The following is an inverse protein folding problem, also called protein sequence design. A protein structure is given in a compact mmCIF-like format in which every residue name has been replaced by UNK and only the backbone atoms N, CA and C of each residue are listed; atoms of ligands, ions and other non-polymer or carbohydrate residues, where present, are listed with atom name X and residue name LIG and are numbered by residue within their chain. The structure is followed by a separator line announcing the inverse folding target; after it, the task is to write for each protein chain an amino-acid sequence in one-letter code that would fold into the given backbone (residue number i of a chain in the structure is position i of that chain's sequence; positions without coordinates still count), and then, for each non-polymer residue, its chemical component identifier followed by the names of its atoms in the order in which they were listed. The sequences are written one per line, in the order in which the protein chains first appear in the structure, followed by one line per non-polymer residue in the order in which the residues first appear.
data_IF_390963485218
#
_entry.id   IF_390963485218
#
_cell.length_a   1.000
_cell.length_b   1.000
_cell.length_c   1.000
_cell.angle_alpha   90.00
_cell.angle_beta   90.00
_cell.angle_gamma   90.00
#
_symmetry.space_group_name_H-M   'P 1'
#
loop_
_entity.id
_entity.type
_entity.pdbx_description
1 polymer ?
#
# COMPACT_ATOMS: atom_id res chain seq x y z
N UNK A 1 21.72 3.06 7.01
CA UNK A 1 21.54 2.32 5.65
C UNK A 1 20.45 2.14 6.00
N UNK A 2 19.20 2.57 5.04
CA UNK A 2 18.12 1.79 4.84
C UNK A 2 18.04 0.54 4.31
N UNK A 3 16.80 -0.31 5.39
CA UNK A 3 17.10 -1.71 4.68
C UNK A 3 16.56 -2.04 3.02
N UNK A 4 17.10 -3.08 2.10
CA UNK A 4 16.48 -3.09 0.76
C UNK A 4 15.31 -3.23 0.96
N UNK A 5 14.26 -3.68 2.08
CA UNK A 5 13.26 -3.81 2.32
C UNK A 5 12.50 -2.49 1.77
N UNK A 6 12.78 -1.05 2.29
CA UNK A 6 12.18 -0.34 2.07
C UNK A 6 12.23 0.16 0.87
N UNK A 7 12.93 -0.03 -0.52
CA UNK A 7 12.83 0.39 -1.90
C UNK A 7 11.56 -0.88 -2.00
N UNK A 8 11.39 -2.13 -1.16
CA UNK A 8 10.38 -2.65 -2.27
C UNK A 8 8.95 -2.10 -1.46
N UNK A 9 8.85 -1.49 -0.61
CA UNK A 9 7.96 -0.32 -0.02
C UNK A 9 7.81 0.48 -0.77
N UNK A 10 8.15 1.10 -1.65
CA UNK A 10 8.48 2.11 -2.08
C UNK A 10 8.04 2.54 -3.65
N UNK A 11 8.23 0.75 -4.17
CA UNK A 11 7.72 0.63 -5.53
C UNK A 11 6.32 -0.44 -5.38
N UNK A 12 5.99 -0.71 -3.85
CA UNK A 12 4.43 -1.29 -4.38
C UNK A 12 3.53 -0.23 -4.14
N UNK A 13 3.95 0.80 -3.26
CA UNK A 13 3.10 2.12 -3.32
C UNK A 13 3.06 2.83 -4.68
N UNK A 14 4.31 2.66 -5.35
CA UNK A 14 4.32 3.52 -7.04
C UNK A 14 3.39 2.69 -7.74
N UNK A 15 3.26 1.39 -7.58
CA UNK A 15 1.98 0.41 -8.34
C UNK A 15 0.81 0.96 -8.05
N UNK A 16 0.65 0.64 -6.71
CA UNK A 16 -0.74 0.97 -6.35
C UNK A 16 -1.30 2.43 -7.10
N UNK A 17 -0.38 3.28 -6.47
CA UNK A 17 -0.19 4.77 -7.06
C UNK A 17 -1.21 4.74 -8.85
N UNK A 18 -0.33 4.04 -9.20
CA UNK A 18 -0.65 3.54 -10.99
C UNK A 18 -1.68 2.97 -11.24
N UNK A 19 -2.14 2.22 -10.60
CA UNK A 19 -3.49 1.38 -10.94
C UNK A 19 -4.60 2.55 -10.70
N UNK A 20 -4.60 3.08 -9.36
CA UNK A 20 -5.29 3.68 -8.80
C UNK A 20 -5.74 5.09 -10.07
N UNK A 21 -4.57 5.45 -10.50
CA UNK A 21 -4.73 6.74 -11.92
C UNK A 21 -5.20 5.85 -12.94
N UNK A 22 -4.47 4.88 -13.58
CA UNK A 22 -5.35 3.98 -14.91
C UNK A 22 -6.64 3.49 -14.15
N UNK A 23 -7.48 3.29 -13.11
CA UNK A 23 -9.04 3.45 -12.93
C UNK A 23 -9.68 3.91 -13.55
N UNK A 24 -10.88 3.34 -14.25
CA UNK A 24 -10.99 2.12 -14.68
C UNK A 24 -10.74 1.38 -15.64
N UNK A 25 -9.58 1.71 -16.33
CA UNK A 25 -9.65 1.53 -17.56
C UNK A 25 -9.03 -0.13 -17.73
N UNK A 26 -8.40 -0.91 -16.58
CA UNK A 26 -7.53 -2.18 -16.52
C UNK A 26 -7.65 -2.74 -15.21
N UNK A 27 -8.68 -2.73 -14.82
CA UNK A 27 -9.44 -3.46 -13.51
C UNK A 27 -10.86 -3.56 -13.66
N UNK A 28 -11.47 -4.56 -12.96
CA UNK A 28 -12.83 -4.69 -13.03
C UNK A 28 -13.27 -4.12 -11.36
N UNK A 29 -14.58 -3.21 -11.21
CA UNK A 29 -14.53 -2.84 -9.84
C UNK A 29 -14.06 -3.84 -8.90
N UNK A 30 -14.97 -5.16 -8.82
CA UNK A 30 -14.59 -5.71 -7.60
C UNK A 30 -13.33 -6.10 -7.75
N UNK A 31 -12.20 -6.40 -8.57
CA UNK A 31 -11.17 -6.78 -8.34
C UNK A 31 -10.29 -5.81 -7.93
N UNK A 32 -11.07 -4.43 -8.06
CA UNK A 32 -9.86 -3.11 -8.17
C UNK A 32 -9.83 -2.74 -6.67
N UNK A 33 -10.24 -3.45 -5.91
CA UNK A 33 -9.93 -3.02 -4.26
C UNK A 33 -8.99 -4.09 -3.64
N UNK A 34 -8.85 -5.30 -4.11
CA UNK A 34 -7.80 -5.74 -3.88
C UNK A 34 -6.23 -6.07 -4.70
N UNK A 35 -6.27 -5.46 -6.53
CA UNK A 35 -5.22 -5.12 -6.97
C UNK A 35 -4.06 -4.26 -6.25
N UNK A 36 -5.25 -2.90 -5.78
CA UNK A 36 -4.27 -2.07 -5.23
C UNK A 36 -3.44 -2.60 -3.99
N UNK A 37 -3.87 -3.48 -3.28
CA UNK A 37 -2.89 -4.10 -2.07
C UNK A 37 -2.25 -4.96 -2.60
N UNK A 38 -2.15 -5.50 -3.74
CA UNK A 38 -1.86 -7.14 -3.88
C UNK A 38 -0.07 -7.09 -3.90
N UNK A 39 0.46 -6.20 -4.36
CA UNK A 39 2.02 -6.13 -4.52
C UNK A 39 2.42 -5.77 -2.69
N UNK A 40 1.57 -4.96 -2.43
CA UNK A 40 1.73 -5.00 -0.49
C UNK A 40 1.57 -6.01 0.11
N UNK A 41 0.89 -7.02 0.11
CA UNK A 41 0.68 -8.24 0.66
C UNK A 41 1.45 -9.12 0.26
N UNK A 42 1.90 -9.11 -1.09
CA UNK A 42 2.97 -10.43 -1.47
C UNK A 42 3.94 -9.91 -1.15
N UNK A 43 4.84 -8.90 -1.14
CA UNK A 43 5.95 -8.05 -1.09
C UNK A 43 6.70 -7.83 0.29
N UNK A 44 5.71 -7.70 0.84
CA UNK A 44 6.04 -6.40 1.85
C UNK A 44 5.25 -7.09 3.45
N UNK A 45 3.75 -7.51 3.38
CA UNK A 45 3.37 -7.63 5.01
C UNK A 45 3.91 -8.73 5.65
N UNK A 46 4.17 -10.15 4.66
CA UNK A 46 4.94 -11.12 5.46
C UNK A 46 6.16 -11.34 5.67
N UNK A 47 7.26 -9.89 5.25
CA UNK A 47 8.54 -9.22 5.85
C UNK A 47 8.55 -8.86 6.49
N UNK A 48 7.98 -8.22 7.18
CA UNK A 48 7.81 -7.15 8.60
C UNK A 48 7.07 -8.31 9.45
N UNK A 49 7.57 -7.57 10.59
CA UNK A 49 6.62 -8.05 11.64
C UNK A 49 5.63 -7.42 12.05
N UNK A 50 4.67 -8.04 12.42
CA UNK A 50 3.07 -7.63 12.90
C UNK A 50 2.65 -6.95 13.52
N UNK A 51 2.67 -5.04 12.96
CA UNK A 51 2.08 -3.91 13.42
C UNK A 51 1.01 -3.67 13.25
N UNK A 52 0.01 -3.49 14.51
CA UNK A 52 -1.05 -3.07 13.93
C UNK A 52 -1.63 -1.95 13.26
N UNK A 53 -0.33 -0.99 13.59
CA UNK A 53 -0.89 0.51 13.23
C UNK A 53 -0.36 0.29 11.26
N UNK A 54 0.18 -0.70 10.78
CA UNK A 54 0.65 -0.80 9.41
C UNK A 54 -0.88 -1.38 9.01
N UNK A 55 -1.53 -2.61 9.73
CA UNK A 55 -2.30 -3.53 9.09
C UNK A 55 -3.57 -1.94 9.08
N UNK A 56 -4.00 -1.49 10.16
CA UNK A 56 -4.82 -0.52 10.36
C UNK A 56 -5.24 0.20 8.98
N UNK A 57 -3.98 1.08 8.13
CA UNK A 57 -3.79 1.81 7.22
C UNK A 57 -3.78 0.93 6.19
N UNK A 58 -3.29 -0.08 5.58
CA UNK A 58 -3.92 -1.39 4.64
C UNK A 58 -5.22 -1.28 4.65
N UNK A 59 -5.92 -1.81 6.13
CA UNK A 59 -7.20 -1.62 5.72
C UNK A 59 -7.95 -0.23 5.22
N UNK A 60 -7.12 0.64 5.49
CA UNK A 60 -8.28 1.94 4.99
C UNK A 60 -8.09 1.96 3.60
N UNK A 61 -6.77 1.74 3.14
CA UNK A 61 -6.52 1.45 1.29
C UNK A 61 -7.58 0.70 1.03
N UNK A 62 -7.68 -0.09 1.61
CA UNK A 62 -8.87 -1.27 0.49
C UNK A 62 -10.30 -0.81 1.04
N UNK A 63 -10.68 0.13 1.87
CA UNK A 63 -11.90 1.13 2.13
C UNK A 63 -12.13 1.81 1.36
N UNK A 64 -11.04 2.77 1.07
CA UNK A 64 -10.42 3.89 -0.05
C UNK A 64 -10.75 3.26 -1.03
N UNK A 65 -10.64 1.85 -2.10
CA UNK A 65 -10.35 1.62 -2.87
C UNK A 65 -11.60 0.76 -3.15
N UNK A 66 -12.78 0.51 -2.24
CA UNK A 66 -13.59 0.13 -2.79
C UNK A 66 -15.01 1.47 -2.62
N UNK A 67 -14.76 2.31 -1.70
CA UNK A 67 -15.09 3.61 -2.25
C UNK A 67 -15.72 4.42 -3.77
N UNK A 68 -14.07 4.28 -3.61
CA UNK A 68 -13.43 4.86 -5.14
C UNK A 68 -14.21 4.06 -6.34
N UNK A 69 -14.16 2.52 -6.43
CA UNK A 69 -14.35 1.71 -7.73
C UNK A 69 -15.58 1.81 -7.32
N UNK A 70 -16.80 2.17 -6.31
CA UNK A 70 -18.15 2.16 -6.65
C UNK A 70 -18.77 3.54 -6.55
N UNK A 71 -17.59 4.84 -6.81
CA UNK A 71 -18.17 6.06 -7.40
C UNK A 71 -18.22 6.29 -8.77
N UNK A 72 -19.68 5.76 -9.29
CA UNK A 72 -19.69 5.91 -10.90
C UNK A 72 -19.03 7.21 -11.28
N UNK A 73 -18.61 7.08 -12.53
CA UNK A 73 -18.77 8.65 -13.04
C UNK A 73 -19.43 9.49 -13.41
N UNK A 74 -20.71 8.12 -13.99
CA UNK A 74 -22.06 9.01 -14.57
C UNK A 74 -23.02 9.29 -13.30
N UNK A 75 -22.96 8.98 -12.23
CA UNK A 75 -24.10 9.26 -11.52
C UNK A 75 -23.62 10.70 -10.27
N UNK A 76 -22.08 10.57 -10.19
CA UNK A 76 -21.13 11.54 -9.56
C UNK A 76 -20.44 11.63 -10.16
N UNK A 77 -20.25 12.49 -11.15
CA UNK A 77 -18.78 13.12 -11.46
C UNK A 77 -17.91 14.19 -10.68
N UNK A 78 -18.35 14.47 -9.82
CA UNK A 78 -17.87 15.05 -8.96
C UNK A 78 -17.26 14.44 -7.69
N UNK A 79 -17.74 13.61 -7.68
CA UNK A 79 -17.18 12.41 -6.44
C UNK A 79 -16.04 11.63 -6.78
N UNK A 80 -15.75 11.49 -7.94
CA UNK A 80 -15.02 10.65 -8.65
C UNK A 80 -13.30 11.18 -8.07
N UNK A 81 -13.17 12.87 -8.49
CA UNK A 81 -11.80 12.99 -7.97
C UNK A 81 -11.40 13.16 -6.56
N UNK A 82 -12.11 13.47 -5.82
CA UNK A 82 -12.41 13.51 -4.45
C UNK A 82 -12.00 11.60 -3.94
N UNK A 83 -12.65 10.93 -4.04
CA UNK A 83 -12.55 9.73 -3.89
C UNK A 83 -11.14 9.16 -4.39
N UNK A 84 -10.57 9.52 -5.93
CA UNK A 84 -9.54 9.17 -5.70
C UNK A 84 -8.02 9.61 -5.07
N UNK A 85 -8.27 11.27 -5.11
CA UNK A 85 -7.70 11.39 -4.07
C UNK A 85 -7.27 11.22 -2.80
N UNK A 86 -8.09 10.41 -2.04
CA UNK A 86 -8.48 9.96 -0.86
C UNK A 86 -7.54 8.16 -1.01
N UNK A 87 -8.00 7.90 -2.38
CA UNK A 87 -7.42 6.53 -2.26
C UNK A 87 -5.73 6.65 -2.23
N UNK A 88 -5.50 7.32 -3.05
CA UNK A 88 -4.04 7.98 -3.02
C UNK A 88 -3.62 8.71 -1.83
N UNK A 89 -4.14 9.20 -0.92
CA UNK A 89 -4.15 9.70 0.61
C UNK A 89 -3.51 8.20 1.23
N UNK A 90 -4.25 7.44 1.27
CA UNK A 90 -4.33 6.43 2.07
C UNK A 90 -3.20 5.40 1.34
N UNK A 91 -2.73 5.22 -0.01
CA UNK A 91 -1.77 4.50 -0.63
C UNK A 91 -0.43 5.01 0.16
N UNK A 92 -0.29 6.78 0.32
CA UNK A 92 1.05 7.17 0.88
C UNK A 92 1.27 7.71 2.14
N UNK A 93 -0.43 7.19 3.23
CA UNK A 93 0.07 6.96 4.72
C UNK A 93 0.14 5.70 4.99
N UNK A 94 -0.12 4.53 4.03
CA UNK A 94 0.54 3.00 4.22
C UNK A 94 1.71 2.84 3.72
N UNK A 95 2.13 3.62 2.74
CA UNK A 95 3.72 3.59 2.74
C UNK A 95 4.78 4.57 4.06
N UNK A 96 4.30 5.57 4.19
CA UNK A 96 4.96 5.96 5.47
C UNK A 96 4.63 5.12 6.79
N UNK A 97 3.57 4.43 6.88
CA UNK A 97 3.61 3.79 7.95
C UNK A 97 4.35 2.40 8.24
N UNK A 98 4.39 1.81 6.96
CA UNK A 98 5.44 0.86 7.09
C UNK A 98 6.92 1.37 6.98
N UNK A 99 7.44 2.24 6.25
CA UNK A 99 8.83 2.84 6.13
C UNK A 99 9.04 2.94 7.65
N UNK A 100 8.07 3.78 8.63
CA UNK A 100 8.37 4.31 9.59
C UNK A 100 8.56 3.26 10.63
N UNK A 101 7.26 2.05 10.83
CA UNK A 101 7.44 1.56 12.05
C UNK A 101 7.47 -0.02 11.47
N UNK A 102 7.78 -0.56 10.23
CA UNK A 102 7.89 -1.49 9.91
C UNK A 102 9.34 -2.15 10.51
N UNK A 103 9.79 -3.58 10.71
CA UNK A 103 10.47 -4.02 11.39
C UNK A 103 10.50 -5.45 10.82
N UNK A 104 11.88 -5.46 9.80
CA UNK A 104 12.00 -6.92 9.12
C UNK A 104 11.96 -7.72 10.35
N UNK A 105 11.41 -8.74 9.61
CA UNK A 105 11.36 -10.66 10.26
C UNK A 105 12.80 -11.52 9.63
N UNK A 106 12.17 -12.70 10.70
CA UNK A 106 13.17 -13.52 9.71
C UNK A 106 13.08 -13.40 8.84
N UNK A 107 11.68 -13.75 8.22
CA UNK A 107 11.72 -14.77 6.57
C UNK A 107 12.44 -13.34 5.97
N UNK A 108 12.11 -12.06 6.23
CA UNK A 108 12.57 -10.70 5.45
C UNK A 108 14.27 -10.58 5.44
N UNK A 109 14.66 -11.24 6.58
CA UNK A 109 16.29 -11.38 6.58
C UNK A 109 16.54 -12.52 5.81
N UNK A 110 15.46 -13.57 5.98
CA UNK A 110 15.90 -14.96 5.35
C UNK A 110 16.60 -14.44 3.54
N UNK A 111 15.14 -14.21 3.22
CA UNK A 111 15.42 -13.17 1.84
C UNK A 111 15.99 -12.32 1.51
N UNK A 112 17.08 -11.73 2.40
CA UNK A 112 18.24 -10.86 1.95
C UNK A 112 17.59 -9.36 2.00
N UNK A 113 16.64 -8.74 2.60
CA UNK A 113 16.19 -7.44 2.73
C UNK A 113 16.26 -6.83 4.00
N UNK A 114 17.22 -7.19 4.71
CA UNK A 114 17.69 -6.59 5.57
C UNK A 114 18.31 -7.27 7.14
N UNK A 115 18.40 -7.25 8.19
CA UNK A 115 18.75 -8.01 9.63
C UNK A 115 16.99 -8.08 10.14
N UNK A 116 17.07 -9.29 10.67
CA UNK A 116 15.74 -9.78 11.60
C UNK A 116 16.28 -8.69 12.72
N UNK A 117 15.01 -8.02 12.65
CA UNK A 117 14.61 -6.75 14.06
C UNK A 117 15.11 -5.42 13.42
N UNK A 118 15.83 -5.32 12.13
CA UNK A 118 15.98 -3.99 11.52
C UNK A 118 14.97 -3.63 11.41
N UNK A 119 15.33 -1.97 11.70
CA UNK A 119 13.96 -1.18 10.86
C UNK A 119 13.86 -0.64 9.38
N UNK A 120 13.04 -0.76 9.18
CA UNK A 120 12.79 -0.22 7.37
C UNK A 120 13.73 0.72 7.11
N UNK A 121 13.49 1.71 7.67
CA UNK A 121 13.81 3.20 7.41
C UNK A 121 14.48 3.27 8.80
N UNK A 122 15.89 3.99 8.75
CA UNK A 122 16.47 4.95 10.06
C UNK A 122 15.69 6.04 10.10
N UNK A 123 15.22 6.33 11.10
CA UNK A 123 15.02 8.11 11.90
C UNK A 123 16.27 8.72 11.30
N UNK A 124 16.24 9.35 10.38
CA UNK A 124 17.37 10.83 10.00
C UNK A 124 17.15 11.96 10.99
#
# INVERSE_FOLDING_TARGET
MDAKLADQVRRAADLARRLTLAYPRGSRRDDFPFAVVAAFDAEIRGRVERDRRIEDERDRVLIAAVNFAETPPEDEPEAVEPARRALLAAIDYLEEATLRFGIVNREGARLGYGEAGQRVTTPS
#
